data_IF_599309528483
#
_entry.id   IF_599309528483
#
_cell.length_a   1.000
_cell.length_b   1.000
_cell.length_c   1.000
_cell.angle_alpha   90.00
_cell.angle_beta   90.00
_cell.angle_gamma   90.00
#
_symmetry.space_group_name_H-M   'P 1'
#
loop_
_entity.id
_entity.type
_entity.pdbx_description
1 polymer ?
#
# COMPACT_ATOMS: atom_id res chain seq x y z
N UNK A 1 -58.30 -30.78 5.44
CA UNK A 1 -56.89 -31.45 6.62
C UNK A 1 -55.85 -31.01 5.70
N UNK A 2 -55.18 -30.58 5.88
CA UNK A 2 -54.20 -29.35 7.52
C UNK A 2 -53.31 -28.43 6.20
N UNK A 3 -54.29 -27.04 6.43
CA UNK A 3 -53.58 -25.93 5.64
C UNK A 3 -52.49 -25.65 6.85
N UNK A 4 -51.31 -25.83 6.77
CA UNK A 4 -49.79 -25.20 7.29
C UNK A 4 -49.73 -24.03 6.95
N UNK A 5 -50.07 -23.28 7.75
CA UNK A 5 -49.56 -22.12 7.72
C UNK A 5 -48.15 -21.62 7.80
N UNK A 6 -47.35 -21.64 6.90
CA UNK A 6 -45.56 -21.12 7.56
C UNK A 6 -45.54 -19.64 7.67
N UNK A 7 -45.20 -19.33 8.51
CA UNK A 7 -44.68 -17.85 8.87
C UNK A 7 -43.10 -18.19 8.42
N UNK A 8 -43.10 -17.16 7.30
CA UNK A 8 -41.66 -16.42 6.90
C UNK A 8 -41.79 -15.58 7.98
N UNK A 9 -40.35 -15.64 8.56
CA UNK A 9 -39.85 -14.32 9.70
C UNK A 9 -38.99 -13.96 8.27
N UNK A 10 -39.28 -13.08 8.16
CA UNK A 10 -38.36 -11.70 7.42
C UNK A 10 -36.88 -11.38 8.23
N UNK A 11 -35.46 -11.91 7.53
CA UNK A 11 -34.84 -11.25 8.43
C UNK A 11 -33.91 -10.27 7.81
N UNK A 12 -34.69 -9.37 8.39
CA UNK A 12 -34.07 -7.96 8.18
C UNK A 12 -32.87 -7.86 8.16
N UNK A 13 -32.15 -8.02 7.24
CA UNK A 13 -30.46 -7.49 6.80
C UNK A 13 -30.19 -6.37 7.07
N UNK A 14 -29.76 -6.09 8.19
CA UNK A 14 -29.14 -4.48 8.32
C UNK A 14 -28.06 -4.14 7.89
N UNK A 15 -28.68 -3.83 6.46
CA UNK A 15 -27.53 -3.27 5.72
C UNK A 15 -26.94 -1.91 6.50
N UNK A 16 -25.34 -2.18 7.02
CA UNK A 16 -24.93 -1.04 8.02
C UNK A 16 -24.53 -0.27 6.18
N UNK A 17 -24.94 1.06 5.86
CA UNK A 17 -24.55 1.77 5.24
C UNK A 17 -23.09 1.60 4.74
N UNK A 18 -22.68 1.44 3.51
CA UNK A 18 -21.90 1.49 2.78
C UNK A 18 -22.00 3.06 3.02
N UNK A 19 -21.18 3.69 3.78
CA UNK A 19 -20.74 5.24 3.47
C UNK A 19 -19.62 5.09 2.54
N UNK A 20 -19.54 5.53 0.99
CA UNK A 20 -18.72 5.27 -0.30
C UNK A 20 -17.37 5.89 0.06
N UNK A 21 -16.97 4.51 0.18
CA UNK A 21 -15.15 4.92 0.49
C UNK A 21 -14.84 5.50 -0.58
N UNK A 22 -14.26 6.54 -0.26
CA UNK A 22 -14.17 7.92 -0.95
C UNK A 22 -12.42 7.79 -1.35
N UNK A 23 -11.71 6.81 -2.19
CA UNK A 23 -10.97 6.64 -2.52
C UNK A 23 -10.34 7.74 -3.90
N UNK A 24 -9.51 8.67 -3.05
CA UNK A 24 -9.29 9.87 -4.27
C UNK A 24 -7.32 9.99 -4.80
N UNK A 25 -7.24 9.91 -6.00
CA UNK A 25 -6.09 9.71 -6.74
C UNK A 25 -5.40 10.55 -6.06
N UNK A 26 -3.85 10.92 -5.82
CA UNK A 26 -3.56 12.28 -5.31
C UNK A 26 -2.31 12.36 -6.76
N UNK A 27 -1.74 13.60 -7.02
CA UNK A 27 -1.36 13.79 -8.09
C UNK A 27 -0.07 14.45 -7.41
N UNK A 28 1.58 13.50 -7.82
CA UNK A 28 2.51 13.85 -7.43
C UNK A 28 3.48 14.77 -8.33
N UNK A 29 3.78 15.78 -8.01
CA UNK A 29 4.85 16.14 -8.59
C UNK A 29 6.60 16.09 -7.92
N UNK A 30 7.66 16.00 -8.99
CA UNK A 30 8.82 15.03 -8.81
C UNK A 30 9.70 16.17 -8.28
N UNK A 31 10.06 16.25 -6.81
CA UNK A 31 11.16 17.23 -6.40
C UNK A 31 12.67 17.59 -7.31
N UNK A 32 13.07 18.79 -7.27
CA UNK A 32 14.71 18.81 -7.30
C UNK A 32 15.48 17.91 -6.68
N UNK A 33 16.54 17.35 -7.32
CA UNK A 33 17.38 16.41 -6.66
C UNK A 33 17.17 15.10 -6.45
N UNK A 34 17.98 14.05 -5.83
CA UNK A 34 17.61 13.12 -5.46
C UNK A 34 18.42 12.67 -3.98
N UNK A 35 18.17 11.87 -2.89
CA UNK A 35 18.43 11.19 -1.57
C UNK A 35 18.89 9.65 -2.07
N UNK A 36 19.23 9.00 -0.77
CA UNK A 36 19.00 7.56 -0.27
C UNK A 36 20.20 7.53 0.78
N UNK A 37 21.24 6.31 0.13
CA UNK A 37 21.94 5.56 0.94
C UNK A 37 23.53 6.43 0.25
N UNK A 38 24.74 5.32 -0.09
CA UNK A 38 25.41 5.79 -0.08
C UNK A 38 25.81 6.11 -2.03
N UNK A 39 24.73 4.79 -2.69
CA UNK A 39 24.54 5.62 -4.31
C UNK A 39 23.00 6.23 -4.13
N UNK A 40 22.92 7.61 -3.41
CA UNK A 40 22.28 7.75 -3.88
C UNK A 40 21.20 8.05 -5.24
N UNK A 41 20.20 7.29 -5.54
CA UNK A 41 19.38 7.98 -6.56
C UNK A 41 17.65 7.45 -6.35
N UNK A 42 17.69 7.78 -4.94
CA UNK A 42 16.14 8.27 -4.72
C UNK A 42 15.33 9.13 -5.14
N UNK A 43 14.13 9.41 -6.60
CA UNK A 43 13.65 10.45 -6.41
C UNK A 43 12.83 10.75 -5.51
N UNK A 44 12.64 11.65 -5.08
CA UNK A 44 11.44 12.16 -4.18
C UNK A 44 10.20 12.69 -4.39
N UNK A 45 9.17 12.31 -4.59
CA UNK A 45 7.83 12.73 -5.02
C UNK A 45 6.88 13.34 -4.37
N UNK A 46 6.48 14.61 -3.89
CA UNK A 46 5.70 15.65 -3.14
C UNK A 46 3.99 15.41 -3.80
N UNK A 47 2.90 15.16 -3.16
CA UNK A 47 1.74 15.66 -3.39
C UNK A 47 0.83 16.35 -2.32
N UNK A 48 0.56 17.12 -2.52
CA UNK A 48 -0.24 18.20 -1.21
C UNK A 48 -1.41 17.64 -1.17
N UNK A 49 -2.04 16.80 0.08
CA UNK A 49 -3.38 16.58 0.88
C UNK A 49 -4.14 17.51 1.35
N UNK A 50 -4.02 19.03 1.42
CA UNK A 50 -5.02 20.16 2.27
C UNK A 50 -6.06 19.97 1.72
N UNK A 51 -6.34 19.54 -0.16
CA UNK A 51 -7.84 19.72 -0.34
C UNK A 51 -9.04 18.53 -0.45
N UNK A 52 -8.42 17.71 0.56
CA UNK A 52 -9.30 16.27 -0.13
C UNK A 52 -10.50 16.36 1.18
N UNK A 53 -10.37 17.10 1.90
CA UNK A 53 -12.06 17.63 2.20
C UNK A 53 -12.62 15.97 3.16
N UNK A 54 -11.60 15.11 3.80
CA UNK A 54 -11.60 14.20 4.67
C UNK A 54 -10.84 13.61 5.34
N UNK A 55 -10.78 13.14 6.27
CA UNK A 55 -9.21 12.45 7.29
C UNK A 55 -9.25 11.38 6.89
N UNK A 56 -7.67 11.31 6.65
CA UNK A 56 -7.14 10.07 6.38
C UNK A 56 -6.87 9.15 7.29
N UNK A 57 -7.13 7.76 6.69
CA UNK A 57 -7.57 6.50 7.00
C UNK A 57 -6.50 5.36 6.71
N UNK A 58 -6.18 5.40 5.47
CA UNK A 58 -4.97 4.95 4.07
C UNK A 58 -4.80 5.13 3.47
N UNK A 59 -3.49 5.04 2.85
CA UNK A 59 -2.58 4.97 1.28
C UNK A 59 -2.75 3.68 0.84
N UNK A 60 -2.82 3.50 -0.37
CA UNK A 60 -2.25 2.51 -1.56
C UNK A 60 -1.94 2.90 -2.49
N UNK A 61 -0.69 2.51 -2.85
CA UNK A 61 0.00 2.54 -3.76
C UNK A 61 -0.05 1.20 -5.21
N UNK A 62 -1.18 1.56 -6.23
CA UNK A 62 -0.50 0.33 -6.94
C UNK A 62 0.00 0.71 -7.99
N UNK A 63 1.18 -0.36 -8.47
CA UNK A 63 1.88 -0.14 -9.67
C UNK A 63 1.34 -0.09 -10.65
N UNK A 64 1.25 0.95 -11.61
CA UNK A 64 0.88 1.15 -12.77
C UNK A 64 1.69 1.41 -13.88
N UNK A 65 3.07 1.14 -13.47
CA UNK A 65 4.20 1.53 -14.34
C UNK A 65 4.13 1.19 -15.96
N UNK A 66 3.14 -0.28 -15.70
CA UNK A 66 3.31 -1.31 -17.34
C UNK A 66 5.01 -1.74 -17.72
N UNK A 67 5.62 -1.69 -16.58
CA UNK A 67 6.99 -2.05 -16.61
C UNK A 67 7.72 -1.50 -16.96
N UNK A 68 7.23 0.33 -16.63
CA UNK A 68 8.67 1.31 -16.64
C UNK A 68 9.33 1.67 -15.63
N UNK A 69 10.20 0.98 -15.74
CA UNK A 69 11.14 1.60 -14.95
C UNK A 69 11.90 -0.14 -13.91
N UNK A 70 12.39 -0.59 -12.84
CA UNK A 70 13.22 -1.26 -12.66
C UNK A 70 13.87 -1.82 -13.45
N UNK A 71 14.29 -3.61 -12.46
CA UNK A 71 15.13 -4.24 -13.06
C UNK A 71 14.60 -6.03 -13.21
N UNK A 72 15.17 -6.39 -13.87
CA UNK A 72 14.57 -8.19 -13.81
C UNK A 72 14.83 -8.38 -12.49
N UNK A 73 13.52 -9.42 -12.64
CA UNK A 73 14.16 -10.60 -11.40
C UNK A 73 12.98 -9.88 -10.29
N UNK A 74 14.16 -9.58 -9.02
CA UNK A 74 13.85 -9.87 -7.88
C UNK A 74 12.88 -7.71 -7.30
N UNK A 75 13.64 -6.91 -8.47
CA UNK A 75 13.94 -5.64 -8.91
C UNK A 75 12.41 -5.52 -9.45
N UNK A 76 11.64 -6.27 -9.98
CA UNK A 76 10.40 -5.67 -10.74
C UNK A 76 9.47 -4.90 -10.12
N UNK A 77 8.97 -4.18 -11.50
CA UNK A 77 7.92 -2.32 -10.73
C UNK A 77 8.41 -1.84 -10.22
N UNK A 78 7.95 -1.39 -9.39
CA UNK A 78 7.84 0.23 -8.59
C UNK A 78 8.85 -0.30 -7.52
N UNK A 79 9.87 0.29 -7.03
CA UNK A 79 11.27 0.03 -6.29
C UNK A 79 11.05 1.31 -5.02
N UNK A 80 10.12 0.87 -4.49
CA UNK A 80 9.90 2.04 -3.10
C UNK A 80 10.85 2.19 -1.83
N UNK A 81 11.36 3.39 -2.08
CA UNK A 81 12.51 3.42 -0.84
C UNK A 81 11.74 3.58 0.53
N UNK A 82 10.62 4.79 0.04
CA UNK A 82 9.96 5.61 1.58
C UNK A 82 8.73 6.25 1.38
N UNK A 83 7.92 6.46 1.69
CA UNK A 83 6.33 7.06 2.76
C UNK A 83 6.69 7.53 3.56
N UNK A 84 6.19 8.90 3.56
CA UNK A 84 6.37 9.92 4.83
C UNK A 84 5.56 10.99 4.53
N UNK A 85 4.35 10.92 5.78
CA UNK A 85 3.40 12.42 5.89
C UNK A 85 4.08 13.26 6.80
N UNK A 86 4.43 14.38 6.11
CA UNK A 86 5.14 16.10 7.17
C UNK A 86 4.13 16.99 6.90
N UNK A 87 3.99 17.83 8.13
CA UNK A 87 3.32 19.00 7.72
C UNK A 87 4.67 20.44 6.61
N UNK A 88 5.85 19.71 6.47
CA UNK A 88 6.56 20.94 6.06
C UNK A 88 6.65 20.69 4.72
N UNK A 89 6.49 21.46 3.92
CA UNK A 89 6.95 21.47 2.33
C UNK A 89 8.01 22.09 1.93
N UNK A 90 8.32 20.94 1.50
CA UNK A 90 9.60 20.78 1.00
C UNK A 90 9.88 21.13 -0.67
N UNK A 91 10.88 22.13 -0.86
CA UNK A 91 11.73 22.35 -2.04
C UNK A 91 12.09 21.11 -3.02
N UNK A 92 12.81 20.36 -2.31
CA UNK A 92 13.61 19.39 -3.26
C UNK A 92 13.13 18.03 -2.02
N UNK A 93 14.48 16.94 -2.79
CA UNK A 93 14.25 15.49 -2.25
C UNK A 93 15.27 15.68 -1.20
N UNK A 94 15.92 16.70 -0.61
CA UNK A 94 16.77 16.53 0.57
C UNK A 94 16.33 17.13 1.88
N UNK A 95 15.31 18.30 1.82
CA UNK A 95 14.46 18.73 2.71
C UNK A 95 13.54 17.89 2.93
N UNK A 96 12.93 17.00 1.99
CA UNK A 96 11.94 15.96 2.09
C UNK A 96 12.03 14.43 2.82
N UNK A 97 13.98 14.08 2.52
CA UNK A 97 14.13 13.37 3.69
C UNK A 97 14.62 13.52 5.11
N UNK A 98 15.14 14.80 4.89
CA UNK A 98 15.40 15.36 6.70
C UNK A 98 14.23 15.81 7.46
N UNK A 99 13.12 16.19 6.48
CA UNK A 99 11.53 16.57 7.27
C UNK A 99 11.25 15.37 8.28
N UNK A 100 10.24 16.18 9.50
CA UNK A 100 10.30 15.37 10.29
C UNK A 100 8.67 14.55 9.96
N UNK A 101 8.90 12.81 10.31
CA UNK A 101 7.47 12.66 9.71
C UNK A 101 6.55 12.06 10.61
N UNK A 102 5.39 12.70 10.69
CA UNK A 102 4.17 11.89 11.33
C UNK A 102 4.30 10.68 11.88
N UNK A 103 4.61 10.29 12.97
CA UNK A 103 4.43 9.00 13.48
C UNK A 103 2.71 8.15 13.33
N UNK A 104 2.75 7.90 11.87
CA UNK A 104 1.02 7.76 12.13
C UNK A 104 0.99 6.30 10.99
N UNK A 105 2.39 6.02 10.59
CA UNK A 105 2.86 4.59 9.82
C UNK A 105 3.05 3.81 10.79
N UNK A 106 2.35 2.37 10.60
CA UNK A 106 2.94 1.16 11.08
C UNK A 106 3.35 0.05 10.47
N UNK A 107 4.39 0.14 10.12
CA UNK A 107 5.14 -0.56 9.10
C UNK A 107 5.27 -2.27 9.56
N UNK A 108 5.49 -2.48 10.20
CA UNK A 108 5.13 -3.57 11.37
C UNK A 108 4.03 -4.86 10.99
N UNK A 109 2.71 -3.58 11.09
CA UNK A 109 1.10 -4.34 11.05
C UNK A 109 0.59 -4.05 10.67
N UNK A 110 0.63 -2.67 10.41
CA UNK A 110 -0.52 -1.56 9.58
C UNK A 110 -0.61 -1.86 7.61
N UNK A 111 0.90 -2.68 7.17
CA UNK A 111 1.14 -2.70 5.83
C UNK A 111 0.81 -3.81 4.84
N UNK A 112 0.26 -3.97 4.14
CA UNK A 112 -0.54 -5.11 3.34
C UNK A 112 0.04 -4.82 1.96
N UNK A 113 0.84 -5.76 1.57
CA UNK A 113 1.29 -6.43 0.09
C UNK A 113 1.06 -7.42 -0.29
N UNK A 114 0.39 -6.77 -1.73
CA UNK A 114 0.27 -7.97 -2.78
C UNK A 114 1.20 -8.01 -4.08
N UNK A 115 1.64 -9.06 -4.39
CA UNK A 115 2.99 -8.69 -4.98
C UNK A 115 2.51 -9.42 -6.52
N UNK A 116 3.30 -7.89 -7.00
CA UNK A 116 2.93 -8.47 -8.53
C UNK A 116 4.37 -9.35 -9.13
N UNK A 117 4.07 -9.14 -10.80
CA UNK A 117 4.86 -10.03 -11.69
C UNK A 117 6.23 -9.53 -11.48
N UNK A 118 7.30 -10.81 -11.24
CA UNK A 118 8.73 -10.49 -11.70
C UNK A 118 8.74 -10.88 -12.94
N UNK A 119 9.67 -9.34 -14.11
CA UNK A 119 10.31 -9.82 -15.15
C UNK A 119 11.34 -11.15 -14.69
N UNK A 120 11.30 -11.86 -16.11
CA UNK A 120 12.19 -12.51 -16.30
C UNK A 120 13.72 -12.44 -16.19
N UNK A 121 14.80 -13.13 -15.74
CA UNK A 121 14.52 -14.39 -14.95
C UNK A 121 13.94 -13.82 -13.82
N UNK A 122 13.11 -14.99 -13.15
CA UNK A 122 12.56 -14.15 -11.74
C UNK A 122 13.51 -15.16 -10.62
N UNK A 123 13.66 -14.38 -9.74
CA UNK A 123 14.48 -14.32 -8.28
C UNK A 123 13.33 -15.16 -7.26
N UNK A 124 13.65 -16.07 -6.46
CA UNK A 124 12.57 -16.50 -5.48
C UNK A 124 11.72 -15.63 -4.42
N UNK A 125 11.93 -14.62 -4.69
CA UNK A 125 11.18 -13.47 -4.14
C UNK A 125 11.10 -11.61 -5.02
N UNK A 126 10.48 -11.15 -4.95
CA UNK A 126 10.28 -9.18 -5.18
C UNK A 126 11.69 -9.03 -3.81
N UNK A 127 12.82 -8.18 -3.57
CA UNK A 127 13.53 -7.69 -2.93
C UNK A 127 12.65 -6.59 -1.87
N UNK A 128 13.51 -6.87 -0.63
CA UNK A 128 12.86 -6.28 0.15
C UNK A 128 11.79 -6.79 0.93
N UNK A 129 11.04 -8.21 0.71
CA UNK A 129 10.09 -9.09 1.20
C UNK A 129 10.48 -10.10 1.73
N UNK A 130 9.55 -10.35 2.59
CA UNK A 130 9.35 -11.50 3.75
C UNK A 130 9.32 -13.08 3.24
N UNK A 131 10.47 -14.09 3.82
CA UNK A 131 10.55 -15.25 3.49
C UNK A 131 9.95 -15.92 2.18
N UNK A 132 8.33 -15.10 2.33
CA UNK A 132 7.10 -16.14 1.16
C UNK A 132 6.95 -14.93 0.05
N UNK A 133 7.90 -14.03 0.10
CA UNK A 133 7.37 -12.92 -0.95
C UNK A 133 6.06 -12.30 -0.59
N UNK A 134 5.35 -12.02 0.05
CA UNK A 134 3.99 -11.46 0.33
C UNK A 134 3.67 -10.82 1.24
N UNK A 135 5.07 -10.23 2.16
CA UNK A 135 5.18 -9.63 2.85
C UNK A 135 6.45 -8.58 2.93
N UNK A 136 6.36 -7.42 3.40
CA UNK A 136 7.21 -6.49 3.67
C UNK A 136 8.56 -6.77 4.93
N UNK A 137 9.51 -6.70 4.36
CA UNK A 137 11.12 -7.51 5.11
C UNK A 137 11.50 -6.02 6.05
N UNK A 138 10.72 -5.69 7.28
CA UNK A 138 11.15 -4.92 7.43
C UNK A 138 12.26 -4.39 7.95
N UNK A 139 13.18 -5.39 8.01
CA UNK A 139 14.90 -5.14 8.27
C UNK A 139 15.62 -4.59 7.04
N UNK A 140 14.77 -4.74 6.13
CA UNK A 140 15.56 -4.60 4.54
C UNK A 140 15.08 -3.14 4.19
N UNK A 141 14.01 -3.27 3.87
CA UNK A 141 12.93 -2.25 3.41
C UNK A 141 12.98 -0.75 3.91
N UNK A 142 13.22 -0.64 5.28
CA UNK A 142 13.24 0.39 6.00
C UNK A 142 12.57 1.48 5.82
N UNK A 143 11.21 1.44 5.08
CA UNK A 143 10.20 2.31 4.48
C UNK A 143 9.46 3.54 4.70
N UNK A 144 10.22 3.98 6.18
CA UNK A 144 10.48 5.12 6.99
C UNK A 144 11.34 6.42 6.74
N UNK A 145 12.07 5.44 6.20
CA UNK A 145 13.72 6.74 5.90
C UNK A 145 13.47 6.60 4.55
N UNK A 146 14.65 7.50 4.25
CA UNK A 146 14.87 7.64 2.61
C UNK A 146 16.44 7.05 2.36
N UNK A 147 16.54 6.08 2.51
CA UNK A 147 17.85 5.24 2.77
C UNK A 147 18.28 4.33 1.74
N UNK A 148 17.40 4.22 0.63
CA UNK A 148 17.65 2.99 -0.70
C UNK A 148 18.87 3.44 -1.23
N UNK A 149 19.89 2.22 -1.20
CA UNK A 149 20.97 1.99 -2.05
C UNK A 149 20.27 1.67 -3.52
N UNK A 150 20.74 2.49 -4.16
CA UNK A 150 20.37 2.24 -5.78
C UNK A 150 20.92 1.67 -6.76
N UNK A 151 21.00 0.11 -6.32
CA UNK A 151 22.02 -0.80 -7.24
C UNK A 151 20.92 -2.05 -7.49
N UNK A 152 21.50 -3.15 -8.02
CA UNK A 152 21.19 -4.17 -8.10
C UNK A 152 21.78 -5.15 -7.87
N UNK A 153 23.18 -4.99 -7.40
CA UNK A 153 23.79 -6.05 -6.89
C UNK A 153 23.75 -6.33 -5.46
N UNK A 154 23.93 -7.84 -5.40
CA UNK A 154 23.62 -8.60 -4.06
C UNK A 154 25.28 -9.41 -3.72
N UNK A 155 25.73 -8.82 -2.45
CA UNK A 155 25.25 -8.03 -1.79
C UNK A 155 24.96 -6.15 -2.19
N UNK A 156 24.58 -5.26 -1.32
CA UNK A 156 24.39 -4.26 -1.82
C UNK A 156 23.30 -3.31 -1.99
N UNK A 157 22.68 -3.76 -2.28
CA UNK A 157 20.68 -3.23 -2.13
C UNK A 157 20.54 -3.28 -1.19
N UNK A 158 19.87 -2.25 -0.08
CA UNK A 158 19.24 -1.97 0.41
C UNK A 158 18.27 -0.99 0.77
N UNK A 159 16.78 -0.82 1.85
CA UNK A 159 16.47 0.08 2.20
C UNK A 159 15.25 0.78 1.48
N UNK A 160 14.95 -0.13 0.47
CA UNK A 160 13.79 -0.26 -0.50
C UNK A 160 13.17 -1.52 -0.24
N UNK A 161 12.11 -1.76 -0.77
CA UNK A 161 11.29 -2.83 -1.76
C UNK A 161 10.56 -2.92 -3.23
N UNK A 162 10.78 -4.15 -3.96
CA UNK A 162 10.46 -3.62 -4.94
C UNK A 162 8.63 -4.52 -4.63
N UNK A 163 8.03 -3.81 -5.62
CA UNK A 163 6.34 -3.97 -5.90
C UNK A 163 6.58 -5.54 -6.92
N UNK A 164 7.22 -5.20 -7.82
CA UNK A 164 6.48 -6.49 -8.68
C UNK A 164 5.63 -5.87 -10.05
N UNK A 165 5.38 -5.79 -11.18
CA UNK A 165 4.80 -5.69 -11.96
C UNK A 165 3.43 -5.73 -11.54
N UNK A 166 2.38 -4.43 -11.41
CA UNK A 166 0.74 -4.79 -11.13
C UNK A 166 0.59 -4.90 -9.69
N UNK A 167 1.87 -5.04 -8.96
CA UNK A 167 1.84 -4.92 -7.67
C UNK A 167 0.62 -4.15 -6.88
N UNK A 168 0.69 -3.98 -5.45
CA UNK A 168 -0.07 -2.90 -4.67
C UNK A 168 0.65 -3.32 -3.53
N UNK A 169 0.92 -2.16 -2.58
CA UNK A 169 1.32 -1.61 -1.08
C UNK A 169 0.29 -0.59 -0.40
N UNK A 170 -0.51 -1.07 0.72
CA UNK A 170 -1.09 -0.28 1.43
C UNK A 170 -1.02 -0.11 2.99
N UNK A 171 -0.95 1.02 3.18
CA UNK A 171 -1.19 1.47 4.68
C UNK A 171 -1.90 1.68 4.75
N UNK A 172 -2.68 1.28 6.47
CA UNK A 172 -3.43 1.05 7.09
C UNK A 172 -2.81 2.44 8.18
N UNK A 173 -2.96 4.16 8.29
CA UNK A 173 -2.95 4.91 9.21
C UNK A 173 -3.21 4.37 10.67
N UNK A 174 -2.38 4.51 12.12
CA UNK A 174 -2.33 4.47 13.54
C UNK A 174 -3.67 4.81 13.27
N UNK A 175 -4.29 6.29 12.78
CA UNK A 175 -5.08 7.00 13.87
C UNK A 175 -5.42 7.97 11.92
N UNK A 176 -6.89 8.79 12.41
CA UNK A 176 -7.57 9.53 11.39
C UNK A 176 -6.41 10.46 11.44
N UNK A 177 -6.50 10.68 10.10
CA UNK A 177 -5.09 12.10 9.93
C UNK A 177 -5.57 13.17 9.50
N UNK A 178 -5.66 14.26 9.95
CA UNK A 178 -6.52 15.43 9.01
C UNK A 178 -5.30 16.07 8.09
N UNK A 179 -5.77 16.38 6.72
CA UNK A 179 -4.82 16.36 5.40
C UNK A 179 -4.55 18.12 5.70
N UNK A 180 -5.37 18.95 6.53
CA UNK A 180 -4.72 20.29 6.77
C UNK A 180 -3.39 20.22 6.87
N UNK A 181 -2.83 21.23 5.80
CA UNK A 181 -1.56 21.43 5.99
C UNK A 181 -0.32 20.21 5.76
N UNK A 182 -0.76 19.22 5.42
CA UNK A 182 0.22 18.04 5.13
C UNK A 182 0.44 17.51 3.74
N UNK A 183 1.67 17.25 3.58
CA UNK A 183 2.46 16.75 2.14
C UNK A 183 2.29 15.33 2.53
N UNK A 184 2.13 14.51 1.80
CA UNK A 184 2.85 13.12 1.47
C UNK A 184 3.95 13.38 0.42
N UNK A 185 5.07 12.53 0.95
CA UNK A 185 6.47 12.04 0.26
C UNK A 185 6.46 10.43 -0.09
N UNK A 186 6.80 10.52 -1.25
CA UNK A 186 7.03 8.79 -1.80
C UNK A 186 8.64 9.16 -2.22
N UNK A 187 9.47 7.87 -1.94
CA UNK A 187 10.72 7.95 -2.50
C UNK A 187 10.54 6.89 -3.96
N UNK A 188 11.43 7.20 -4.66
CA UNK A 188 11.76 5.59 -6.04
C UNK A 188 12.94 5.79 -6.43
N UNK A 189 13.59 4.51 -5.86
CA UNK A 189 14.97 4.11 -5.87
C UNK A 189 15.55 4.08 -7.79
N UNK A 190 16.26 4.80 -7.88
CA UNK A 190 16.63 5.07 -9.66
C UNK A 190 16.38 5.93 -10.08
N UNK A 191 15.21 6.74 -9.95
CA UNK A 191 14.40 7.96 -10.68
C UNK A 191 14.40 7.67 -12.28
N UNK A 192 13.48 6.45 -12.32
CA UNK A 192 13.39 5.59 -13.71
C UNK A 192 11.88 6.39 -14.15
N UNK A 193 10.94 7.20 -13.09
CA UNK A 193 9.69 7.58 -13.16
C UNK A 193 8.50 6.84 -13.28
N UNK A 194 8.65 5.56 -12.28
CA UNK A 194 7.69 4.46 -11.78
C UNK A 194 6.78 5.12 -10.87
N UNK A 195 7.31 6.14 -9.78
CA UNK A 195 5.29 6.44 -8.93
C UNK A 195 4.89 7.62 -9.94
N UNK A 196 5.62 7.91 -10.81
CA UNK A 196 4.89 9.24 -11.89
C UNK A 196 4.01 8.33 -12.68
N UNK A 197 3.66 7.30 -12.74
CA UNK A 197 3.12 5.56 -13.62
C UNK A 197 1.97 5.37 -12.61
N UNK A 198 2.42 4.97 -11.43
CA UNK A 198 1.72 4.80 -10.51
C UNK A 198 0.38 4.98 -9.70
N UNK A 199 -0.72 4.34 -9.34
CA UNK A 199 -2.02 4.74 -9.04
C UNK A 199 -1.27 5.12 -7.46
N UNK A 200 -1.57 5.61 -7.22
CA UNK A 200 -2.05 5.90 -5.41
C UNK A 200 -2.36 6.76 -5.16
N UNK A 201 -3.50 6.00 -4.10
CA UNK A 201 -4.76 6.38 -3.24
C UNK A 201 -4.95 7.11 -1.84
N UNK A 202 -5.86 7.70 -1.31
CA UNK A 202 -5.70 8.16 -0.04
C UNK A 202 -7.40 7.77 0.14
N UNK A 203 -7.47 7.11 1.53
CA UNK A 203 -8.91 6.97 1.63
C UNK A 203 -9.25 7.36 2.99
N UNK A 204 -10.71 7.61 3.34
CA UNK A 204 -11.13 7.73 4.93
C UNK A 204 -11.43 6.29 5.88
N UNK A 205 -11.46 5.33 4.68
CA UNK A 205 -11.48 4.03 4.99
C UNK A 205 -10.23 3.44 5.42
N UNK A 206 -10.07 2.31 6.27
CA UNK A 206 -8.95 1.57 6.58
C UNK A 206 -9.11 0.59 5.45
N UNK A 207 -8.10 -0.46 5.00
CA UNK A 207 -8.07 -1.46 3.88
C UNK A 207 -8.04 -2.65 5.02
N UNK A 208 -9.20 -3.19 4.57
CA UNK A 208 -9.49 -4.98 5.64
C UNK A 208 -8.18 -5.98 5.53
N UNK A 209 -7.98 -5.88 6.66
CA UNK A 209 -6.57 -7.10 7.33
C UNK A 209 -7.15 -8.31 5.90
N UNK A 210 -5.89 -9.12 5.59
CA UNK A 210 -6.55 -9.65 4.53
C UNK A 210 -7.11 -10.84 5.20
N UNK A 211 -7.15 -11.67 6.57
CA UNK A 211 -7.31 -12.52 7.07
C UNK A 211 -8.45 -12.32 7.48
N UNK A 212 -9.52 -11.17 7.46
CA UNK A 212 -10.85 -10.85 7.90
C UNK A 212 -11.66 -11.44 6.54
N UNK A 213 -11.51 -11.21 5.77
CA UNK A 213 -12.53 -11.41 4.63
C UNK A 213 -12.30 -12.72 4.58
N UNK A 214 -11.05 -13.85 4.75
CA UNK A 214 -11.19 -15.33 4.88
C UNK A 214 -12.58 -15.91 5.41
N UNK A 215 -12.86 -15.48 6.79
CA UNK A 215 -13.37 -15.38 7.77
C UNK A 215 -14.72 -15.18 7.66
N UNK A 216 -15.46 -13.93 6.79
CA UNK A 216 -16.33 -13.82 6.36
C UNK A 216 -16.60 -14.65 5.45
N UNK A 217 -15.82 -15.28 4.53
CA UNK A 217 -16.12 -16.02 3.58
C UNK A 217 -16.17 -17.65 4.28
N UNK A 218 -15.59 -18.27 5.10
CA UNK A 218 -15.96 -19.21 6.14
C UNK A 218 -17.00 -19.44 6.97
N UNK A 219 -17.64 -18.13 7.22
CA UNK A 219 -18.97 -17.69 8.22
C UNK A 219 -20.03 -17.74 7.06
N UNK A 220 -19.97 -17.50 5.73
CA UNK A 220 -21.14 -17.73 5.00
C UNK A 220 -21.44 -19.09 4.30
N UNK A 221 -20.39 -19.53 4.30
CA UNK A 221 -20.20 -21.06 3.19
C UNK A 221 -20.89 -21.96 4.71
N UNK A 222 -20.61 -22.14 5.73
CA UNK A 222 -20.91 -22.56 7.05
C UNK A 222 -22.30 -22.20 7.45
N UNK A 223 -23.22 -21.04 7.17
CA UNK A 223 -24.58 -20.92 7.52
C UNK A 223 -25.35 -21.48 6.07
N UNK A 224 -24.48 -21.23 4.84
CA UNK A 224 -25.42 -22.04 3.80
C UNK A 224 -25.29 -23.37 3.78
N UNK A 225 -24.01 -24.16 4.54
CA UNK A 225 -24.34 -25.77 4.42
C UNK A 225 -24.93 -26.31 5.48
N UNK A 226 -25.34 -25.23 6.68
CA UNK A 226 -26.16 -25.88 7.96
C UNK A 226 -27.95 -26.06 7.47
N UNK A 227 -28.13 -25.61 6.03
CA UNK A 227 -29.36 -25.77 5.54
C UNK A 227 -29.75 -26.85 4.98
N UNK A 228 -28.67 -28.20 4.63
CA UNK A 228 -28.74 -28.39 3.67
C UNK A 228 -28.90 -30.55 4.59
N UNK A 229 -29.34 -30.14 6.38
CA UNK A 229 -29.45 -31.31 6.95
C UNK A 229 -29.99 -31.26 7.62
N UNK A 230 -31.66 -30.62 7.93
CA UNK A 230 -32.76 -30.60 8.50
C UNK A 230 -33.80 -31.29 7.57
N UNK A 231 -34.29 -32.24 6.77
CA UNK A 231 -34.74 -33.39 6.34
C UNK A 231 -34.34 -34.31 5.85
N UNK A 232 -34.68 -35.28 7.15
CA UNK A 232 -34.36 -37.15 6.80
C UNK A 232 -34.70 -37.33 8.07
#
# INVERSE_FOLDING_TARGET
>A
MKIVRSTLAAALLGVLGAGTAGAVPVGFTKLTGVTGGTIAATAVYKADLGALGFQIASISIDDASAGLGGAPGQFSGFDLDAIKLSTTNCADAACAAAAAGLAVFNFGGGTFFTPGAQRAPADPKLFGTGPAGNTVDNAVARLGLFDGESTTAIPGAEGFMSMGDGGRLAFNLTALTDPTGLFLYIGEVGDNGEVAASNIQVRNTRVPEPGVLSLLGLGVCSLLGLRRRLCA
#
